data_IF_163687973876
#
_entry.id   IF_163687973876
#
_cell.length_a   1.000
_cell.length_b   1.000
_cell.length_c   1.000
_cell.angle_alpha   90.00
_cell.angle_beta   90.00
_cell.angle_gamma   90.00
#
_symmetry.space_group_name_H-M   'P 1'
#
loop_
_entity.id
_entity.type
_entity.pdbx_description
1 polymer ?
#
# COMPACT_ATOMS: atom_id res chain seq x y z
N UNK A 1 -65.74 -91.09 -45.24
CA UNK A 1 -64.75 -90.97 -46.04
C UNK A 1 -64.67 -89.52 -46.56
N UNK A 2 -64.17 -88.57 -46.27
CA UNK A 2 -62.90 -87.89 -45.91
C UNK A 2 -62.93 -86.88 -45.02
N UNK A 3 -62.20 -87.32 -43.67
CA UNK A 3 -62.12 -86.07 -42.85
C UNK A 3 -60.87 -85.58 -43.37
N UNK A 4 -60.66 -84.20 -43.76
CA UNK A 4 -59.38 -83.59 -43.97
C UNK A 4 -58.92 -83.14 -42.34
N UNK A 5 -57.50 -83.14 -42.61
CA UNK A 5 -56.67 -83.63 -41.36
C UNK A 5 -56.61 -81.64 -40.91
N UNK A 6 -57.62 -81.36 -40.03
CA UNK A 6 -56.96 -79.51 -39.21
C UNK A 6 -55.51 -80.05 -39.20
N UNK A 7 -54.38 -79.47 -39.54
CA UNK A 7 -53.09 -79.17 -38.96
C UNK A 7 -53.19 -78.70 -37.70
N UNK A 8 -52.61 -79.34 -36.82
CA UNK A 8 -52.31 -78.37 -34.91
C UNK A 8 -50.85 -77.80 -35.28
N UNK A 9 -51.08 -76.78 -34.98
CA UNK A 9 -50.12 -76.26 -34.49
C UNK A 9 -49.35 -74.58 -34.92
N UNK A 10 -50.23 -73.66 -34.85
CA UNK A 10 -49.78 -71.77 -34.67
C UNK A 10 -50.48 -71.65 -33.96
N UNK A 11 -50.94 -71.91 -32.93
CA UNK A 11 -51.90 -71.08 -31.89
C UNK A 11 -50.94 -70.80 -30.57
N UNK A 12 -49.56 -71.09 -30.85
CA UNK A 12 -48.64 -70.11 -29.42
C UNK A 12 -47.62 -69.60 -30.71
N UNK A 13 -47.80 -69.31 -31.83
CA UNK A 13 -47.22 -68.11 -32.58
C UNK A 13 -48.11 -67.14 -32.43
N UNK A 14 -47.49 -66.09 -31.88
CA UNK A 14 -48.05 -64.89 -32.04
C UNK A 14 -48.64 -64.06 -33.22
N UNK A 15 -49.59 -63.53 -33.30
CA UNK A 15 -50.13 -63.21 -34.71
C UNK A 15 -48.98 -62.23 -35.61
N UNK A 16 -48.49 -62.83 -36.60
CA UNK A 16 -47.50 -61.90 -37.45
C UNK A 16 -47.85 -60.58 -38.42
N UNK A 17 -47.40 -59.49 -38.95
CA UNK A 17 -48.01 -58.74 -39.93
C UNK A 17 -48.36 -59.79 -41.34
N UNK A 18 -47.49 -60.91 -41.41
CA UNK A 18 -48.12 -61.22 -42.90
C UNK A 18 -49.17 -62.37 -42.39
N UNK A 19 -49.14 -62.83 -41.18
CA UNK A 19 -50.58 -63.58 -41.34
C UNK A 19 -51.69 -62.61 -41.10
N UNK A 20 -52.25 -61.63 -41.29
CA UNK A 20 -53.40 -60.30 -40.90
C UNK A 20 -53.55 -60.21 -42.19
N UNK A 21 -52.59 -60.07 -42.97
CA UNK A 21 -52.54 -59.94 -45.01
C UNK A 21 -53.05 -61.07 -45.54
N UNK A 22 -53.02 -62.50 -44.99
CA UNK A 22 -53.07 -63.56 -45.70
C UNK A 22 -54.69 -63.61 -45.08
N UNK A 23 -54.62 -63.44 -44.09
CA UNK A 23 -56.54 -63.39 -43.26
C UNK A 23 -57.40 -63.32 -44.46
N UNK A 24 -58.55 -64.09 -44.89
CA UNK A 24 -59.29 -63.85 -45.43
C UNK A 24 -61.02 -63.78 -44.65
N UNK A 25 -61.77 -62.80 -44.76
CA UNK A 25 -63.02 -62.92 -44.48
C UNK A 25 -63.88 -63.66 -44.84
N UNK A 26 -64.75 -64.29 -44.43
CA UNK A 26 -66.37 -64.89 -45.66
C UNK A 26 -66.98 -63.54 -45.97
N UNK A 27 -67.47 -64.03 -47.22
CA UNK A 27 -68.03 -62.70 -47.47
C UNK A 27 -69.79 -62.52 -47.09
N UNK A 28 -70.21 -61.19 -46.74
CA UNK A 28 -71.60 -61.37 -46.25
C UNK A 28 -72.91 -62.07 -47.00
N UNK A 29 -73.64 -62.34 -46.69
CA UNK A 29 -74.45 -63.13 -47.67
C UNK A 29 -76.00 -62.05 -47.40
N UNK A 30 -77.11 -62.05 -48.48
CA UNK A 30 -78.48 -61.29 -48.39
C UNK A 30 -79.10 -60.94 -46.67
N UNK A 31 -79.04 -62.14 -46.23
CA UNK A 31 -79.41 -61.89 -44.79
C UNK A 31 -78.93 -61.27 -43.81
N UNK A 32 -78.12 -60.77 -44.15
CA UNK A 32 -76.74 -59.81 -43.14
C UNK A 32 -76.01 -59.00 -43.68
N UNK A 33 -76.13 -57.74 -44.15
CA UNK A 33 -74.99 -57.15 -44.57
C UNK A 33 -74.03 -56.82 -43.29
N UNK A 34 -72.73 -57.10 -44.04
CA UNK A 34 -71.92 -57.27 -43.93
C UNK A 34 -70.69 -56.42 -43.27
N UNK A 35 -69.22 -56.22 -43.19
CA UNK A 35 -68.34 -55.16 -43.44
C UNK A 35 -68.00 -55.00 -44.65
N UNK A 36 -68.21 -53.71 -45.21
CA UNK A 36 -67.24 -52.76 -46.54
C UNK A 36 -65.87 -53.78 -46.44
N UNK A 37 -65.74 -54.86 -47.62
CA UNK A 37 -64.48 -55.54 -47.57
C UNK A 37 -62.53 -54.44 -48.28
N UNK A 38 -63.03 -53.12 -48.34
CA UNK A 38 -62.28 -52.29 -48.55
C UNK A 38 -61.94 -51.52 -47.25
N UNK A 39 -62.71 -51.32 -46.67
CA UNK A 39 -62.66 -50.70 -45.36
C UNK A 39 -61.92 -51.66 -44.68
N UNK A 40 -62.42 -52.99 -44.28
CA UNK A 40 -61.31 -53.90 -43.11
C UNK A 40 -59.91 -54.13 -44.09
N UNK A 41 -59.91 -54.03 -45.50
CA UNK A 41 -58.23 -54.14 -46.19
C UNK A 41 -58.03 -52.96 -45.89
N UNK A 42 -57.96 -52.03 -45.43
CA UNK A 42 -57.64 -50.59 -44.71
C UNK A 42 -57.13 -51.11 -43.62
N UNK A 43 -58.02 -51.28 -42.84
CA UNK A 43 -57.70 -51.37 -41.33
C UNK A 43 -56.46 -52.73 -40.78
N UNK A 44 -57.35 -53.85 -41.79
CA UNK A 44 -55.96 -54.77 -41.38
C UNK A 44 -54.54 -54.36 -41.73
N UNK A 45 -54.60 -53.76 -42.86
CA UNK A 45 -53.02 -53.05 -43.74
C UNK A 45 -52.70 -52.07 -42.58
N UNK A 46 -53.68 -51.57 -41.92
CA UNK A 46 -52.61 -50.56 -40.62
C UNK A 46 -52.35 -51.59 -39.48
N UNK A 47 -53.13 -52.64 -39.38
CA UNK A 47 -52.90 -52.92 -38.01
C UNK A 47 -51.66 -53.84 -38.40
N UNK A 48 -51.43 -54.49 -39.15
CA UNK A 48 -50.18 -55.17 -39.57
C UNK A 48 -49.35 -54.18 -39.74
N UNK A 49 -48.87 -53.22 -40.50
CA UNK A 49 -48.03 -51.73 -40.06
C UNK A 49 -47.45 -51.95 -38.66
N UNK A 50 -48.36 -51.78 -38.02
CA UNK A 50 -48.55 -51.11 -36.13
C UNK A 50 -47.98 -52.22 -35.40
N UNK A 51 -48.29 -53.25 -35.52
CA UNK A 51 -47.76 -54.71 -35.49
C UNK A 51 -46.38 -55.33 -35.58
N UNK A 52 -46.25 -54.48 -36.96
CA UNK A 52 -44.60 -55.11 -37.34
C UNK A 52 -43.89 -53.78 -36.44
N UNK A 53 -44.27 -52.58 -36.44
CA UNK A 53 -43.97 -51.36 -35.35
C UNK A 53 -43.41 -52.10 -33.90
N UNK A 54 -44.65 -52.80 -33.49
CA UNK A 54 -44.66 -52.87 -31.81
C UNK A 54 -43.78 -54.11 -32.23
N UNK A 55 -43.17 -55.05 -32.53
CA UNK A 55 -42.78 -56.06 -32.80
C UNK A 55 -41.40 -55.55 -32.85
N UNK A 56 -40.53 -54.89 -33.92
CA UNK A 56 -39.26 -54.17 -34.02
C UNK A 56 -39.09 -53.34 -32.42
N UNK A 57 -39.38 -52.88 -31.83
CA UNK A 57 -39.71 -51.79 -30.77
C UNK A 57 -39.48 -52.22 -29.50
N UNK A 58 -40.32 -53.53 -29.73
CA UNK A 58 -40.16 -54.65 -28.52
C UNK A 58 -38.71 -55.88 -28.45
N UNK A 59 -38.13 -55.85 -29.95
CA UNK A 59 -36.92 -55.95 -30.08
C UNK A 59 -35.70 -55.41 -29.49
N UNK A 60 -35.75 -54.59 -29.47
CA UNK A 60 -35.01 -52.95 -29.75
C UNK A 60 -34.81 -52.96 -28.24
N UNK A 61 -36.03 -52.71 -27.22
CA UNK A 61 -36.03 -52.66 -25.98
C UNK A 61 -35.60 -53.99 -25.56
N UNK A 62 -35.85 -54.94 -25.56
CA UNK A 62 -35.01 -56.46 -25.11
C UNK A 62 -33.74 -56.58 -25.30
N UNK A 63 -32.99 -55.82 -26.19
CA UNK A 63 -31.31 -55.89 -26.87
C UNK A 63 -31.02 -54.33 -25.71
N UNK A 64 -32.14 -53.66 -25.77
CA UNK A 64 -31.05 -52.78 -24.63
C UNK A 64 -31.43 -52.98 -23.26
N UNK A 65 -32.56 -54.07 -22.82
CA UNK A 65 -32.32 -54.68 -21.54
C UNK A 65 -30.96 -55.61 -21.27
N UNK A 66 -30.77 -56.50 -22.52
CA UNK A 66 -29.95 -57.07 -22.26
C UNK A 66 -28.60 -56.95 -21.67
N UNK A 67 -28.13 -55.41 -22.94
CA UNK A 67 -27.36 -54.37 -22.29
C UNK A 67 -26.68 -54.11 -21.49
N UNK A 68 -28.17 -53.57 -20.74
CA UNK A 68 -27.97 -52.51 -19.68
C UNK A 68 -27.80 -53.44 -18.48
N UNK A 69 -28.36 -54.86 -18.71
CA UNK A 69 -27.81 -55.92 -17.34
C UNK A 69 -26.73 -56.50 -18.16
N UNK A 70 -25.97 -56.69 -18.41
CA UNK A 70 -24.44 -57.25 -19.09
C UNK A 70 -23.79 -55.92 -19.00
N UNK A 71 -24.15 -55.00 -19.01
CA UNK A 71 -23.02 -53.34 -18.01
C UNK A 71 -23.04 -53.73 -17.02
N UNK A 72 -24.53 -53.76 -15.95
CA UNK A 72 -24.68 -54.11 -14.72
C UNK A 72 -23.90 -54.91 -14.37
N UNK A 73 -23.72 -56.43 -14.64
CA UNK A 73 -23.26 -57.83 -14.30
C UNK A 73 -21.64 -57.63 -14.81
N UNK A 74 -20.85 -56.82 -15.29
CA UNK A 74 -20.20 -56.31 -15.89
C UNK A 74 -19.52 -55.01 -14.88
N UNK A 75 -20.26 -54.34 -14.40
CA UNK A 75 -19.66 -53.52 -13.34
C UNK A 75 -19.55 -54.09 -11.84
N UNK A 76 -18.42 -54.38 -11.08
CA UNK A 76 -18.51 -54.93 -9.71
C UNK A 76 -18.99 -54.46 -8.82
N UNK A 77 -20.13 -54.67 -8.42
CA UNK A 77 -20.69 -54.35 -6.95
C UNK A 77 -19.92 -54.51 -6.04
N UNK A 78 -19.75 -52.89 -5.34
CA UNK A 78 -18.63 -52.59 -4.31
C UNK A 78 -18.82 -53.56 -3.61
N UNK A 79 -18.26 -54.88 -2.95
CA UNK A 79 -18.27 -55.36 -1.81
C UNK A 79 -18.61 -54.43 -0.70
N UNK A 80 -19.56 -54.69 0.41
CA UNK A 80 -20.00 -54.02 1.52
C UNK A 80 -17.95 -53.74 1.86
N UNK A 81 -17.80 -52.71 2.49
CA UNK A 81 -16.58 -52.10 2.98
C UNK A 81 -16.21 -53.21 4.03
N UNK A 82 -15.41 -53.66 4.17
CA UNK A 82 -15.32 -54.57 5.63
C UNK A 82 -15.58 -53.89 6.81
N UNK A 83 -15.61 -54.40 7.77
CA UNK A 83 -16.30 -53.69 9.07
C UNK A 83 -14.80 -53.04 9.69
N UNK A 84 -14.08 -53.43 9.44
CA UNK A 84 -12.65 -52.97 9.71
C UNK A 84 -12.49 -51.51 9.19
N UNK A 85 -12.96 -51.39 7.60
CA UNK A 85 -12.67 -50.74 7.05
C UNK A 85 -13.59 -49.34 7.34
N UNK A 86 -14.68 -49.52 7.74
CA UNK A 86 -16.13 -48.88 8.46
C UNK A 86 -15.97 -48.16 9.51
N UNK A 87 -14.57 -48.99 10.94
CA UNK A 87 -14.43 -49.02 12.10
C UNK A 87 -13.19 -47.52 11.65
N UNK A 88 -12.09 -47.46 10.87
CA UNK A 88 -11.18 -46.97 10.66
C UNK A 88 -11.74 -45.81 9.66
N UNK A 89 -12.81 -45.86 9.07
CA UNK A 89 -13.29 -44.64 8.22
C UNK A 89 -13.71 -43.43 9.45
N UNK A 90 -14.32 -44.58 10.17
CA UNK A 90 -15.38 -43.73 11.63
C UNK A 90 -14.10 -42.79 12.58
N UNK A 91 -13.26 -43.88 12.84
CA UNK A 91 -12.04 -43.25 13.93
C UNK A 91 -11.67 -41.72 13.05
N UNK A 92 -11.13 -42.00 11.54
CA UNK A 92 -10.59 -41.10 10.91
C UNK A 92 -11.54 -39.94 11.08
N UNK A 93 -12.63 -39.93 11.02
CA UNK A 93 -13.95 -39.07 10.76
C UNK A 93 -13.42 -38.24 12.04
N UNK A 94 -13.88 -39.10 13.05
CA UNK A 94 -14.14 -38.24 14.56
C UNK A 94 -12.51 -37.86 14.47
N UNK A 95 -11.18 -38.18 14.58
CA UNK A 95 -10.54 -37.43 14.33
C UNK A 95 -10.38 -35.87 13.47
N UNK A 96 -10.92 -36.03 12.41
CA UNK A 96 -11.23 -34.92 11.23
C UNK A 96 -11.95 -34.09 12.14
N UNK A 97 -12.97 -34.45 12.49
CA UNK A 97 -13.71 -33.47 13.32
C UNK A 97 -13.35 -32.96 14.60
N UNK A 98 -12.54 -33.66 15.36
CA UNK A 98 -11.79 -33.11 16.47
C UNK A 98 -10.69 -31.86 15.70
N UNK A 99 -9.80 -32.07 14.80
CA UNK A 99 -9.16 -31.17 14.45
C UNK A 99 -9.42 -30.11 13.55
N UNK A 100 -11.10 -30.21 13.10
CA UNK A 100 -12.15 -29.13 12.57
C UNK A 100 -11.94 -28.28 13.90
N UNK A 101 -12.74 -28.73 15.12
CA UNK A 101 -13.43 -28.05 15.99
C UNK A 101 -11.98 -27.55 16.87
N UNK A 102 -10.59 -28.23 16.75
CA UNK A 102 -10.29 -27.32 17.85
C UNK A 102 -9.25 -26.20 16.75
N UNK A 103 -8.90 -26.22 15.39
CA UNK A 103 -8.97 -25.24 14.44
C UNK A 103 -9.55 -23.98 14.44
N UNK A 104 -10.96 -24.43 14.74
CA UNK A 104 -11.66 -23.13 14.84
C UNK A 104 -11.68 -22.54 15.94
N UNK A 105 -11.53 -22.98 16.81
CA UNK A 105 -11.09 -22.76 18.62
C UNK A 105 -10.22 -21.76 18.27
N UNK A 106 -9.03 -22.22 18.19
CA UNK A 106 -7.60 -21.71 17.55
C UNK A 106 -8.07 -20.31 17.10
N UNK A 107 -8.86 -20.22 15.91
CA UNK A 107 -9.03 -19.28 15.23
C UNK A 107 -9.67 -18.15 15.37
N UNK A 108 -10.69 -18.25 16.24
CA UNK A 108 -11.33 -17.73 17.75
C UNK A 108 -11.00 -16.99 18.51
N UNK A 109 -9.84 -17.25 19.22
CA UNK A 109 -8.76 -17.35 20.05
C UNK A 109 -7.92 -16.25 19.46
N UNK A 110 -7.48 -16.47 18.11
CA UNK A 110 -6.18 -15.66 17.74
C UNK A 110 -6.89 -14.45 17.32
N UNK A 111 -8.27 -14.71 16.70
CA UNK A 111 -9.15 -13.47 15.72
C UNK A 111 -9.60 -12.56 17.51
N UNK A 112 -9.10 -13.04 18.37
CA UNK A 112 -10.10 -12.24 20.05
C UNK A 112 -8.17 -11.57 20.57
N UNK A 113 -7.27 -12.21 20.44
CA UNK A 113 -5.97 -11.72 20.72
C UNK A 113 -5.77 -10.72 20.10
N UNK A 114 -5.79 -11.40 18.66
CA UNK A 114 -5.61 -10.04 17.58
C UNK A 114 -5.99 -8.65 17.55
N UNK A 115 -7.36 -8.21 18.27
CA UNK A 115 -8.50 -7.41 18.33
C UNK A 115 -7.82 -6.87 19.75
N UNK A 116 -7.53 -7.93 20.70
CA UNK A 116 -7.22 -7.43 21.94
C UNK A 116 -5.80 -6.40 21.67
N UNK A 117 -4.53 -6.51 21.07
CA UNK A 117 -3.48 -6.39 20.76
C UNK A 117 -3.46 -5.07 20.22
N UNK A 118 -4.41 -4.84 18.84
CA UNK A 118 -4.76 -4.01 18.05
C UNK A 118 -5.39 -2.90 18.84
N UNK A 119 -6.49 -3.05 20.32
CA UNK A 119 -7.68 -1.81 20.85
C UNK A 119 -6.29 -1.39 21.73
N UNK A 120 -5.41 -2.57 22.36
CA UNK A 120 -4.10 -1.58 22.93
C UNK A 120 -3.49 -0.92 22.50
N UNK A 121 -2.72 -1.59 21.15
CA UNK A 121 -1.76 -0.74 20.42
C UNK A 121 -2.43 1.28 19.83
N UNK A 122 -4.00 0.72 19.59
CA UNK A 122 -4.65 2.00 19.21
C UNK A 122 -4.64 2.83 20.70
N UNK A 123 -4.86 2.66 21.65
CA UNK A 123 -4.73 3.27 22.93
C UNK A 123 -3.96 3.87 23.04
N UNK A 124 -2.87 2.98 23.21
CA UNK A 124 -1.19 3.44 23.77
C UNK A 124 -0.49 5.35 22.72
N UNK A 125 -0.82 4.74 21.22
CA UNK A 125 -0.76 5.69 19.94
C UNK A 125 -1.20 6.69 20.44
N UNK A 126 -2.71 6.70 20.73
CA UNK A 126 -3.90 7.85 21.31
C UNK A 126 -3.24 8.57 22.28
N UNK A 127 -2.53 7.86 23.57
CA UNK A 127 -2.27 7.81 24.65
C UNK A 127 -0.52 9.15 24.42
N UNK A 128 0.43 8.86 23.25
CA UNK A 128 1.34 9.09 23.24
C UNK A 128 0.98 10.17 22.20
N UNK A 129 0.37 10.20 21.30
CA UNK A 129 -0.20 11.39 20.38
C UNK A 129 -0.34 12.57 21.53
N UNK A 130 -1.38 12.10 22.41
CA UNK A 130 -2.21 13.03 23.05
C UNK A 130 -0.73 14.30 24.10
N UNK A 131 -0.07 12.97 24.85
CA UNK A 131 1.23 13.37 25.62
C UNK A 131 1.92 14.39 24.72
N UNK A 132 2.50 14.27 23.52
CA UNK A 132 3.21 14.88 22.42
C UNK A 132 2.48 16.07 21.83
N UNK A 133 0.69 16.27 21.34
CA UNK A 133 0.18 17.18 21.40
C UNK A 133 0.55 18.47 22.71
N UNK A 134 0.00 17.85 23.59
CA UNK A 134 -0.01 18.85 24.81
C UNK A 134 1.30 19.14 25.80
N UNK A 135 2.57 18.31 25.30
CA UNK A 135 3.73 18.87 25.39
C UNK A 135 4.31 20.41 24.71
N UNK A 136 3.65 19.95 23.31
CA UNK A 136 3.77 20.96 22.15
C UNK A 136 3.00 22.09 22.75
N UNK A 137 2.05 22.51 22.82
CA UNK A 137 0.98 23.22 23.94
C UNK A 137 1.64 23.87 24.86
N UNK A 138 2.13 23.12 25.76
CA UNK A 138 2.93 23.76 26.84
C UNK A 138 3.94 24.73 26.87
N UNK A 139 4.50 24.31 25.83
CA UNK A 139 6.36 24.38 24.84
C UNK A 139 5.75 25.83 24.38
N UNK A 140 4.79 26.01 23.81
CA UNK A 140 4.23 27.31 22.59
C UNK A 140 3.16 27.99 24.17
N UNK A 141 2.86 27.66 24.98
CA UNK A 141 2.52 28.44 26.08
C UNK A 141 3.75 29.31 26.94
N UNK A 142 4.68 28.86 27.13
CA UNK A 142 5.73 28.97 27.67
C UNK A 142 7.16 30.47 26.78
N UNK A 143 6.74 29.65 25.52
CA UNK A 143 7.18 30.72 24.35
C UNK A 143 6.70 32.18 24.39
N UNK A 144 5.32 31.67 24.36
CA UNK A 144 3.98 33.19 24.14
C UNK A 144 4.52 34.02 25.60
N UNK A 145 4.74 33.27 26.70
CA UNK A 145 4.71 33.95 27.62
C UNK A 145 6.29 34.20 28.32
N UNK A 146 7.16 34.19 27.25
CA UNK A 146 8.71 34.88 27.36
C UNK A 146 8.62 35.83 26.00
N UNK A 147 7.85 35.81 25.81
CA UNK A 147 8.07 36.82 24.36
C UNK A 147 7.25 38.21 24.97
N UNK A 148 5.99 37.64 26.16
CA UNK A 148 5.83 38.73 26.95
C UNK A 148 6.61 39.22 28.00
N UNK A 149 7.42 38.75 28.59
CA UNK A 149 8.43 38.74 28.94
C UNK A 149 9.68 39.83 28.69
N UNK A 150 9.97 40.02 26.93
CA UNK A 150 10.91 40.56 26.45
C UNK A 150 10.24 42.06 26.79
N UNK A 151 9.59 42.36 27.31
CA UNK A 151 9.57 43.72 27.75
C UNK A 151 10.38 44.37 29.26
N UNK A 152 10.57 42.79 29.51
CA UNK A 152 11.28 42.79 31.11
C UNK A 152 13.36 43.30 30.58
N UNK A 153 13.09 42.78 29.72
CA UNK A 153 14.75 42.50 28.82
C UNK A 153 15.01 43.66 28.45
N UNK A 154 14.23 44.31 28.07
CA UNK A 154 14.40 45.75 27.27
C UNK A 154 15.09 47.07 28.51
N UNK A 155 14.32 47.02 29.57
CA UNK A 155 14.90 47.75 30.84
C UNK A 155 16.72 47.40 31.34
N UNK A 156 16.68 45.99 31.29
CA UNK A 156 18.35 45.63 31.68
C UNK A 156 18.88 46.12 30.88
N UNK A 157 18.76 46.14 29.23
CA UNK A 157 19.84 46.69 28.51
C UNK A 157 19.99 48.28 28.43
N UNK A 158 19.05 49.18 29.04
CA UNK A 158 19.06 50.41 29.04
C UNK A 158 20.16 50.98 30.15
N UNK A 159 19.34 49.73 31.25
CA UNK A 159 20.60 50.20 32.29
C UNK A 159 21.75 49.80 32.17
N UNK A 160 21.98 48.89 31.11
CA UNK A 160 23.60 48.54 30.83
C UNK A 160 24.15 49.83 30.09
N UNK A 161 23.23 50.14 29.33
CA UNK A 161 24.09 51.42 28.63
C UNK A 161 24.43 52.84 29.13
N UNK A 162 23.58 52.72 30.65
CA UNK A 162 23.92 54.39 31.35
C UNK A 162 24.91 53.77 31.84
N UNK A 163 25.15 52.61 32.44
CA UNK A 163 26.97 52.15 32.72
C UNK A 163 27.98 52.18 31.96
N UNK A 164 27.60 51.74 30.58
CA UNK A 164 28.95 52.48 29.82
C UNK A 164 28.73 53.95 29.41
N UNK A 165 27.91 54.25 29.76
CA UNK A 165 27.63 55.96 29.31
C UNK A 165 28.67 56.74 30.83
N UNK A 166 28.36 56.22 31.85
CA UNK A 166 29.08 56.51 32.99
C UNK A 166 30.35 55.95 33.44
N UNK A 167 30.94 55.01 32.53
CA UNK A 167 32.44 54.29 32.64
C UNK A 167 32.81 54.94 31.81
N UNK A 168 32.53 55.18 30.48
CA UNK A 168 33.00 56.84 29.47
C UNK A 168 33.45 58.15 29.83
N UNK A 169 32.73 58.85 30.34
CA UNK A 169 32.38 59.96 31.20
C UNK A 169 33.52 59.92 32.43
N UNK A 170 33.38 59.04 32.86
CA UNK A 170 34.90 58.97 34.14
C UNK A 170 36.28 59.21 33.71
N UNK A 171 36.06 58.37 32.56
CA UNK A 171 37.77 58.00 31.95
C UNK A 171 38.31 59.01 31.15
N UNK A 172 37.18 60.09 30.47
CA UNK A 172 37.67 61.32 30.42
C UNK A 172 37.88 62.36 31.33
N UNK A 173 37.05 62.10 32.16
CA UNK A 173 37.60 63.09 33.32
C UNK A 173 38.67 62.99 34.54
N UNK A 174 39.08 62.20 34.44
CA UNK A 174 40.42 61.40 35.15
C UNK A 174 41.41 61.56 33.80
N UNK A 175 41.41 61.14 32.50
CA UNK A 175 42.51 62.27 31.29
C UNK A 175 42.71 64.00 31.52
N UNK A 176 41.61 63.93 31.83
CA UNK A 176 41.96 65.72 31.93
C UNK A 176 41.78 66.04 32.70
N UNK A 177 41.86 65.41 34.37
CA UNK A 177 41.94 65.91 35.77
C UNK A 177 43.81 65.40 35.48
N UNK A 178 44.54 64.59 35.34
CA UNK A 178 45.91 63.91 35.16
C UNK A 178 46.55 64.95 34.03
N UNK A 179 45.72 65.39 32.64
CA UNK A 179 46.91 66.17 31.88
C UNK A 179 46.80 67.74 32.85
N UNK A 180 45.91 68.22 33.51
CA UNK A 180 46.03 69.89 34.10
C UNK A 180 46.71 69.57 35.48
N UNK A 181 47.01 68.09 35.93
CA UNK A 181 48.12 67.80 36.86
C UNK A 181 49.39 67.80 36.67
N UNK A 182 49.79 66.93 35.74
CA UNK A 182 51.04 67.19 35.08
C UNK A 182 51.38 68.41 34.30
N UNK A 183 50.22 69.46 33.71
CA UNK A 183 50.93 70.77 33.26
C UNK A 183 51.07 71.97 34.51
N UNK A 184 50.11 71.64 35.89
CA UNK A 184 50.20 72.43 36.75
C UNK A 184 51.74 71.65 37.51
N UNK A 185 52.73 70.55 37.76
CA UNK A 185 53.72 70.33 37.82
C UNK A 185 54.92 70.96 37.21
N UNK A 186 54.56 71.13 35.78
CA UNK A 186 55.61 71.32 34.68
C UNK A 186 55.49 73.05 35.07
N UNK A 187 54.85 73.51 35.26
CA UNK A 187 54.09 75.18 35.36
C UNK A 187 54.97 75.34 36.84
N UNK A 188 55.20 74.58 37.95
CA UNK A 188 55.52 74.54 39.00
C UNK A 188 57.29 74.39 39.19
N UNK A 189 57.83 73.26 38.26
CA UNK A 189 59.12 73.44 37.67
C UNK A 189 59.61 74.28 36.98
N UNK A 190 58.79 74.66 36.13
CA UNK A 190 58.90 75.72 35.41
C UNK A 190 59.67 77.16 35.76
N UNK A 191 58.58 77.61 37.06
CA UNK A 191 58.36 78.51 38.06
C UNK A 191 59.83 78.93 39.07
N UNK A 192 59.39 77.26 39.34
CA UNK A 192 60.82 77.19 40.62
C UNK A 192 61.96 77.38 39.78
N UNK A 193 62.25 76.29 38.84
CA UNK A 193 63.80 76.74 37.29
C UNK A 193 64.37 78.25 37.34
N UNK A 194 62.77 78.87 36.76
CA UNK A 194 62.83 80.60 36.70
C UNK A 194 63.11 81.47 37.93
N UNK A 195 62.60 80.83 38.75
CA UNK A 195 63.63 81.66 40.17
C UNK A 195 64.82 81.12 40.94
N UNK A 196 65.21 79.99 40.41
CA UNK A 196 66.63 79.88 40.75
C UNK A 196 67.85 80.29 39.94
N UNK A 197 67.42 80.42 38.33
CA UNK A 197 68.10 81.06 37.32
C UNK A 197 67.60 82.33 36.97
N UNK A 198 67.45 83.17 37.42
CA UNK A 198 67.02 84.60 36.53
C UNK A 198 68.57 85.03 35.31
N UNK A 199 69.58 84.28 35.20
CA UNK A 199 71.11 84.54 35.05
C UNK A 199 71.09 83.49 33.67
N UNK A 200 70.42 82.41 33.17
CA UNK A 200 70.80 81.63 31.79
C UNK A 200 69.78 82.10 30.89
N UNK A 201 68.78 82.90 30.93
CA UNK A 201 68.86 84.11 29.69
C UNK A 201 69.51 83.94 28.80
N UNK A 202 69.80 83.11 28.03
CA UNK A 202 70.71 83.58 26.77
C UNK A 202 70.29 85.21 25.88
N UNK A 203 70.34 86.06 26.59
CA UNK A 203 70.40 87.25 25.74
C UNK A 203 70.68 87.10 24.08
N UNK A 204 69.42 87.25 23.44
CA UNK A 204 69.43 86.75 22.16
C UNK A 204 70.12 87.95 21.25
N UNK A 205 71.28 87.25 20.84
CA UNK A 205 72.77 88.31 19.91
C UNK A 205 71.49 88.29 18.67
N UNK A 206 71.74 89.90 18.11
CA UNK A 206 70.96 90.55 17.28
C UNK A 206 71.36 89.85 15.84
N UNK A 207 70.51 89.94 14.89
CA UNK A 207 71.16 90.28 13.30
C UNK A 207 71.37 88.81 12.56
N UNK A 208 70.66 88.88 10.83
CA UNK A 208 69.47 89.24 10.68
C UNK A 208 69.55 88.13 9.25
N UNK A 209 68.46 88.30 7.94
CA UNK A 209 67.88 87.59 7.76
C UNK A 209 68.50 86.68 6.16
N UNK A 210 68.30 85.18 6.62
CA UNK A 210 68.31 84.09 4.71
C UNK A 210 66.99 84.08 4.62
N UNK A 211 66.94 84.27 3.30
CA UNK A 211 65.50 83.77 2.11
C UNK A 211 65.96 82.57 1.73
N UNK A 212 64.92 81.93 0.96
CA UNK A 212 64.94 80.86 -0.23
C UNK A 212 65.59 79.49 0.59
N UNK A 213 64.87 78.08 0.20
CA UNK A 213 64.11 78.25 -1.44
C UNK A 213 63.57 76.93 -1.34
N UNK A 214 62.40 77.02 -1.71
CA UNK A 214 61.30 75.93 -2.39
C UNK A 214 61.77 74.09 -2.31
N UNK A 215 61.33 73.45 -2.02
CA UNK A 215 61.21 72.29 -2.33
C UNK A 215 59.99 70.97 -2.02
N UNK A 216 58.39 71.49 -2.62
CA UNK A 216 57.82 70.87 -3.42
C UNK A 216 57.97 69.05 -3.64
N UNK A 217 57.26 68.14 -3.14
CA UNK A 217 56.65 66.93 -2.65
C UNK A 217 57.49 66.19 -4.32
N UNK A 218 57.12 64.67 -4.46
CA UNK A 218 56.57 63.55 -3.56
C UNK A 218 57.34 62.39 -3.47
N UNK A 219 56.55 61.33 -2.93
CA UNK A 219 56.30 59.78 -3.26
C UNK A 219 57.33 58.74 -3.14
N UNK A 220 56.71 58.16 -2.14
CA UNK A 220 57.97 56.81 -1.44
C UNK A 220 57.19 55.48 -1.91
N UNK A 221 57.37 54.62 -3.14
CA UNK A 221 57.92 52.99 -2.80
C UNK A 221 56.75 52.26 -2.34
N UNK A 222 56.03 51.69 -3.56
CA UNK A 222 56.06 50.64 -4.42
C UNK A 222 55.57 49.16 -3.27
N UNK A 223 55.25 48.49 -4.49
CA UNK A 223 55.83 46.92 -4.22
C UNK A 223 54.38 45.72 -3.94
N UNK A 224 53.55 45.19 -3.83
CA UNK A 224 53.00 44.16 -5.25
C UNK A 224 52.47 43.13 -4.06
N UNK A 225 51.74 42.46 -4.23
CA UNK A 225 51.42 41.28 -4.62
C UNK A 225 49.94 40.25 -5.64
N UNK A 226 50.27 39.64 -6.22
CA UNK A 226 49.34 38.73 -7.32
C UNK A 226 48.77 37.93 -6.10
N UNK A 227 47.38 37.39 -6.84
CA UNK A 227 46.62 36.55 -6.37
C UNK A 227 46.86 35.01 -6.99
N UNK A 228 47.23 33.89 -7.08
CA UNK A 228 46.82 32.80 -7.59
C UNK A 228 46.09 31.54 -7.91
N UNK A 229 45.62 31.05 -9.31
CA UNK A 229 44.66 30.72 -9.81
C UNK A 229 45.47 28.87 -9.91
N UNK A 230 44.51 28.01 -9.79
CA UNK A 230 44.88 27.15 -10.47
C UNK A 230 43.20 26.29 -11.08
N UNK A 231 42.80 25.61 -12.35
CA UNK A 231 42.13 25.26 -12.75
C UNK A 231 42.29 23.40 -13.02
N UNK A 232 41.54 23.23 -13.30
CA UNK A 232 41.95 21.71 -14.51
C UNK A 232 40.44 21.77 -14.92
N UNK A 233 40.15 21.11 -16.38
CA UNK A 233 39.24 21.02 -17.20
C UNK A 233 38.78 19.61 -17.77
N UNK A 234 38.65 19.19 -18.68
CA UNK A 234 36.31 18.89 -18.39
C UNK A 234 36.82 17.26 -19.51
N UNK A 235 35.72 16.64 -19.47
CA UNK A 235 35.71 15.29 -20.31
C UNK A 235 34.22 14.35 -20.08
N UNK A 236 32.95 14.39 -21.29
CA UNK A 236 32.38 13.50 -21.81
C UNK A 236 31.54 12.86 -21.61
N UNK A 237 30.04 12.91 -21.84
CA UNK A 237 29.43 12.02 -21.69
C UNK A 237 29.16 11.09 -21.34
N UNK A 238 27.33 10.39 -21.34
CA UNK A 238 26.37 10.03 -22.24
C UNK A 238 25.00 9.71 -20.98
N UNK A 239 23.89 10.02 -21.78
CA UNK A 239 22.23 9.54 -21.57
C UNK A 239 22.05 8.73 -20.50
N UNK A 240 20.72 8.87 -19.74
CA UNK A 240 19.27 8.55 -20.43
C UNK A 240 18.30 8.78 -19.24
N UNK A 241 17.57 9.36 -20.07
CA UNK A 241 16.14 8.98 -20.44
C UNK A 241 15.55 9.31 -18.39
N UNK A 242 14.38 9.87 -17.97
CA UNK A 242 13.06 9.89 -18.85
C UNK A 242 12.30 9.20 -17.95
N UNK A 243 11.51 10.20 -17.26
CA UNK A 243 10.22 9.73 -15.87
C UNK A 243 9.06 8.97 -16.60
N UNK A 244 8.09 8.33 -16.02
CA UNK A 244 7.75 8.96 -14.81
C UNK A 244 6.86 8.09 -14.07
N UNK A 245 6.36 8.43 -12.86
CA UNK A 245 5.35 7.64 -12.11
C UNK A 245 4.03 7.04 -12.66
N UNK A 246 3.37 6.29 -12.15
CA UNK A 246 1.87 6.25 -12.33
C UNK A 246 1.21 5.73 -11.34
N UNK A 247 0.37 5.83 -10.40
CA UNK A 247 -0.56 5.23 -9.44
C UNK A 247 -1.67 4.31 -9.57
N UNK A 248 -1.96 3.33 -9.24
CA UNK A 248 -3.59 3.16 -9.59
C UNK A 248 -3.72 1.59 -9.63
N UNK A 249 -4.37 1.72 -8.12
CA UNK A 249 -5.80 0.60 -7.70
C UNK A 249 -6.08 -0.92 -8.41
N UNK A 250 -6.14 -1.84 -7.41
CA UNK A 250 -7.26 -2.91 -7.10
C UNK A 250 -8.19 -3.21 -8.49
N UNK A 251 -8.50 -4.43 -9.00
CA UNK A 251 -9.72 -5.16 -8.04
C UNK A 251 -9.11 -6.84 -9.01
N UNK A 252 -10.03 -7.30 -8.12
CA UNK A 252 -10.10 -8.68 -7.99
C UNK A 252 -11.77 -9.41 -8.09
N UNK A 253 -12.07 -10.50 -8.13
CA UNK A 253 -11.89 -11.57 -8.88
C UNK A 253 -13.00 -11.59 -10.27
#
# INVERSE_FOLDING_TARGET
MTSAPNEPGNDDRGLNPADLHELRFTRASMLRPGYVDTEVDRVMSRVAEELARHIAEKAQLRDEVRALRAHVEGTPVPVAPSEQAVRILSSAQQTADAYVAEAEEFSRQMTSEARAVYEEEVRQARENAGAIIQAAQEAAAKMTVGMAGADAGARSMEELEEQVAYLKAFGQACRVQLRSYLEALLSDVEKEWGRADPALLPQQPARAPAQRSSRDAPDDSAATFYGNTAAEAPGASEEQEGSPATAGSRSAP
#
